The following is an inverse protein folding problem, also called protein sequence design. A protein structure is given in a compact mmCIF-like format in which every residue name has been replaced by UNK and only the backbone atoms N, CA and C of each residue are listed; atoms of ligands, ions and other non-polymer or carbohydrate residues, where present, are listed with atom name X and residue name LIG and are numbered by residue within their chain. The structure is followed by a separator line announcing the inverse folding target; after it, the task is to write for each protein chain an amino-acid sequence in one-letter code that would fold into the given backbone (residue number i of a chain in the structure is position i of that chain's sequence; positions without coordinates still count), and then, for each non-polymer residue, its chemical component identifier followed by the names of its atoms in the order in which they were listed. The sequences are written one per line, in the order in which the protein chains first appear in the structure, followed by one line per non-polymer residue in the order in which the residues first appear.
data_IF_931947545108
#
_entry.id   IF_931947545108
#
_cell.length_a   1.000
_cell.length_b   1.000
_cell.length_c   1.000
_cell.angle_alpha   90.00
_cell.angle_beta   90.00
_cell.angle_gamma   90.00
#
_symmetry.space_group_name_H-M   'P 1'
#
loop_
_entity.id
_entity.type
_entity.pdbx_description
1 polymer ?
#
# COMPACT_ATOMS: atom_id res chain seq x y z
N UNK A 1 -18.93 10.80 4.85
CA UNK A 1 -20.63 11.16 5.18
C UNK A 1 -20.76 11.42 3.97
N UNK A 2 -20.56 12.49 3.57
CA UNK A 2 -21.23 13.19 2.12
C UNK A 2 -21.39 12.23 0.88
N UNK A 3 -20.40 10.85 0.66
CA UNK A 3 -20.86 10.31 -0.36
C UNK A 3 -21.19 9.05 0.00
N UNK A 4 -21.37 8.88 1.30
CA UNK A 4 -22.38 7.67 1.85
C UNK A 4 -23.66 7.70 2.52
N UNK A 5 -24.81 6.82 1.89
CA UNK A 5 -26.33 7.23 3.24
C UNK A 5 -25.51 6.77 4.84
N UNK A 6 -24.90 5.56 4.51
CA UNK A 6 -25.05 4.49 5.40
C UNK A 6 -23.45 3.97 5.51
N UNK A 7 -22.52 4.19 6.32
CA UNK A 7 -21.15 3.27 6.67
C UNK A 7 -21.08 2.43 8.12
N UNK A 8 -21.17 0.71 7.38
CA UNK A 8 -20.70 -0.09 7.84
C UNK A 8 -18.75 -0.29 8.37
N UNK A 9 -18.15 -0.27 9.20
CA UNK A 9 -16.86 -0.70 9.82
C UNK A 9 -16.49 -1.73 10.32
N UNK A 10 -15.85 -2.21 9.92
CA UNK A 10 -15.16 -3.45 10.75
C UNK A 10 -13.74 -3.49 11.20
N UNK A 11 -13.15 -4.41 11.66
CA UNK A 11 -11.94 -4.27 12.28
C UNK A 11 -11.59 -5.62 13.15
N UNK A 12 -10.26 -6.38 13.01
CA UNK A 12 -10.38 -7.67 14.10
C UNK A 12 -10.53 -7.16 15.66
N UNK A 13 -10.18 -6.00 16.20
CA UNK A 13 -10.31 -5.78 17.33
C UNK A 13 -11.81 -5.32 17.70
N UNK A 14 -12.05 -5.44 18.74
CA UNK A 14 -13.47 -5.29 18.99
C UNK A 14 -13.36 -4.03 19.79
N UNK A 15 -12.68 -3.17 19.97
CA UNK A 15 -12.49 -1.71 20.41
C UNK A 15 -11.24 -1.08 19.41
N UNK A 16 -11.86 -1.34 18.16
CA UNK A 16 -11.12 -0.28 17.36
C UNK A 16 -11.81 1.21 17.34
N UNK A 17 -10.93 2.68 16.69
CA UNK A 17 -11.57 3.80 17.19
C UNK A 17 -12.15 3.96 16.06
N UNK A 18 -12.45 2.84 14.75
CA UNK A 18 -13.21 3.12 13.56
C UNK A 18 -14.70 3.22 14.46
N UNK A 19 -15.16 2.36 15.29
CA UNK A 19 -16.68 1.76 16.06
C UNK A 19 -17.13 3.79 16.08
N UNK A 20 -15.70 4.42 16.71
CA UNK A 20 -17.07 5.87 16.59
C UNK A 20 -17.23 6.82 15.28
N UNK A 21 -17.00 6.47 14.49
CA UNK A 21 -17.10 7.21 13.18
C UNK A 21 -17.90 6.53 11.82
N UNK A 22 -18.27 5.34 12.48
CA UNK A 22 -19.19 4.23 11.47
C UNK A 22 -21.03 3.97 11.75
N UNK A 23 -21.67 3.83 11.34
CA UNK A 23 -23.41 4.30 11.29
C UNK A 23 -23.11 2.63 12.40
N UNK A 24 -22.50 1.23 11.88
CA UNK A 24 -22.59 -0.04 12.51
C UNK A 24 -21.09 -0.75 12.01
N UNK A 25 -21.09 -1.09 13.56
CA UNK A 25 -19.44 -2.22 13.54
C UNK A 25 -19.80 -3.08 14.41
N UNK A 26 -18.68 -3.92 13.17
CA UNK A 26 -18.70 -5.51 13.73
C UNK A 26 -17.18 -5.89 13.82
N UNK A 27 -16.84 -6.86 14.62
CA UNK A 27 -15.61 -7.67 14.78
C UNK A 27 -15.43 -8.82 13.73
N UNK A 28 -14.65 -8.53 12.76
CA UNK A 28 -14.01 -9.31 11.60
C UNK A 28 -13.04 -10.51 12.31
N UNK A 29 -13.37 -11.58 11.60
CA UNK A 29 -12.12 -12.41 11.37
C UNK A 29 -10.72 -11.87 11.12
N UNK A 30 -9.57 -12.89 11.03
CA UNK A 30 -8.57 -11.84 10.49
C UNK A 30 -9.08 -12.48 9.04
N UNK A 31 -8.27 -11.35 8.13
CA UNK A 31 -8.28 -11.73 6.72
C UNK A 31 -7.31 -12.64 6.27
N UNK A 32 -6.31 -13.21 6.92
CA UNK A 32 -5.86 -14.47 7.08
C UNK A 32 -6.04 -15.74 7.17
N UNK A 33 -7.86 -15.77 7.92
CA UNK A 33 -8.42 -17.06 7.77
C UNK A 33 -9.55 -16.55 6.73
N UNK A 34 -8.88 -16.81 5.63
CA UNK A 34 -9.63 -16.51 4.16
C UNK A 34 -11.01 -17.40 4.67
N UNK A 35 -11.36 -18.26 5.12
CA UNK A 35 -12.75 -19.31 4.97
C UNK A 35 -13.50 -18.18 5.80
N UNK A 36 -13.09 -18.03 7.25
CA UNK A 36 -14.29 -17.53 8.36
C UNK A 36 -14.18 -15.65 7.28
N UNK A 37 -13.55 -15.03 6.77
CA UNK A 37 -13.04 -14.01 6.50
C UNK A 37 -14.16 -13.59 5.40
N UNK A 38 -13.90 -14.68 4.30
CA UNK A 38 -14.95 -14.50 3.26
C UNK A 38 -16.74 -14.99 3.70
N UNK A 39 -16.95 -15.78 4.55
CA UNK A 39 -18.21 -15.97 5.33
C UNK A 39 -18.76 -14.75 6.31
N UNK A 40 -17.47 -14.46 6.77
CA UNK A 40 -18.08 -12.77 7.59
C UNK A 40 -18.74 -12.22 6.22
N UNK A 41 -17.63 -11.83 5.64
CA UNK A 41 -17.75 -10.52 4.73
C UNK A 41 -19.48 -10.82 3.97
N UNK A 42 -19.66 -12.09 3.39
CA UNK A 42 -20.89 -12.37 2.35
C UNK A 42 -22.09 -12.37 3.85
N UNK A 43 -22.05 -12.66 5.07
CA UNK A 43 -23.16 -12.18 6.04
C UNK A 43 -22.91 -10.47 5.60
N UNK A 44 -22.27 -9.94 6.32
CA UNK A 44 -22.63 -8.69 6.28
C UNK A 44 -22.36 -7.68 5.28
N UNK A 45 -22.48 -7.99 4.05
CA UNK A 45 -22.98 -7.42 2.65
C UNK A 45 -24.21 -7.88 2.68
N UNK A 46 -24.94 -8.96 2.62
CA UNK A 46 -26.40 -9.35 2.95
C UNK A 46 -27.18 -8.84 3.90
N UNK A 47 -26.90 -8.68 5.19
CA UNK A 47 -27.57 -8.04 6.45
C UNK A 47 -27.68 -6.54 6.17
N UNK A 48 -26.78 -5.82 5.85
CA UNK A 48 -26.21 -4.74 5.83
C UNK A 48 -26.81 -3.85 4.17
N UNK A 49 -27.09 -4.19 3.54
CA UNK A 49 -27.07 -4.29 1.92
C UNK A 49 -26.00 -3.48 1.17
N UNK A 50 -24.77 -3.99 1.61
CA UNK A 50 -23.29 -3.55 0.69
C UNK A 50 -23.15 -2.68 -0.49
N UNK A 51 -23.28 -1.92 -0.36
CA UNK A 51 -23.10 -1.91 -1.97
C UNK A 51 -21.61 -1.51 -2.43
N UNK A 52 -21.05 -0.75 -1.67
CA UNK A 52 -19.75 -1.23 -1.84
C UNK A 52 -18.56 -1.17 -0.79
N UNK A 53 -17.40 -2.18 -1.25
CA UNK A 53 -16.69 -2.44 0.03
C UNK A 53 -15.02 -1.84 -0.44
N UNK A 54 -14.25 -1.11 0.63
CA UNK A 54 -13.49 -0.59 0.17
C UNK A 54 -12.15 -2.01 1.38
N UNK A 55 -11.39 -2.45 0.81
CA UNK A 55 -10.39 -2.97 1.67
C UNK A 55 -9.08 -2.03 2.04
N UNK A 56 -8.71 -2.17 3.31
CA UNK A 56 -7.87 -0.85 3.65
C UNK A 56 -6.46 -1.73 4.24
N UNK A 57 -6.73 -2.92 4.27
CA UNK A 57 -5.34 -3.69 5.02
C UNK A 57 -4.89 -4.65 3.78
N UNK A 58 -3.54 -4.66 3.24
CA UNK A 58 -2.98 -5.19 2.39
C UNK A 58 -3.45 -7.21 2.48
N UNK A 59 -3.82 -7.25 3.70
CA UNK A 59 -4.06 -8.80 3.93
C UNK A 59 -5.38 -9.17 3.11
N UNK A 60 -6.16 -7.92 3.45
CA UNK A 60 -7.30 -7.91 2.63
C UNK A 60 -7.53 -7.77 1.08
N UNK A 61 -6.68 -6.65 1.19
CA UNK A 61 -6.49 -6.82 -0.47
C UNK A 61 -5.68 -8.35 -1.18
N UNK A 62 -4.99 -9.06 -0.64
CA UNK A 62 -4.34 -10.07 -1.20
C UNK A 62 -5.45 -11.30 -1.23
N UNK A 63 -6.49 -11.46 -0.03
CA UNK A 63 -7.33 -12.65 -0.32
C UNK A 63 -8.57 -11.76 -1.11
N UNK A 64 -9.00 -10.80 -1.37
CA UNK A 64 -9.57 -10.36 -2.19
C UNK A 64 -9.46 -10.00 -3.57
N UNK A 65 -8.41 -10.07 -3.73
CA UNK A 65 -7.73 -10.34 -5.11
C UNK A 65 -7.87 -11.58 -5.82
N UNK A 66 -7.68 -13.12 -5.12
CA UNK A 66 -8.22 -14.15 -5.76
C UNK A 66 -9.52 -14.37 -5.60
N UNK A 67 -10.21 -13.24 -4.86
CA UNK A 67 -11.98 -13.73 -4.43
C UNK A 67 -12.75 -13.30 -4.68
N UNK A 68 -12.34 -12.10 -5.53
CA UNK A 68 -12.91 -10.58 -6.12
C UNK A 68 -14.79 -11.17 -6.22
N UNK A 69 -14.62 -12.10 -7.60
CA UNK A 69 -15.77 -12.49 -8.16
C UNK A 69 -17.03 -13.57 -6.69
N UNK A 70 -16.24 -13.38 -6.02
CA UNK A 70 -17.38 -14.01 -4.91
C UNK A 70 -18.06 -12.95 -4.28
N UNK A 71 -17.63 -12.00 -3.84
CA UNK A 71 -18.07 -10.77 -3.60
C UNK A 71 -18.61 -9.85 -4.50
N UNK A 72 -18.82 -9.35 -5.78
CA UNK A 72 -18.58 -8.91 -6.87
C UNK A 72 -20.57 -10.00 -7.25
N UNK A 73 -20.34 -11.01 -6.90
CA UNK A 73 -21.47 -12.15 -7.22
C UNK A 73 -22.74 -11.92 -6.36
N UNK A 74 -22.10 -11.33 -5.50
CA UNK A 74 -23.33 -10.07 -4.21
C UNK A 74 -24.18 -9.30 -4.72
N UNK A 75 -23.38 -8.50 -5.77
CA UNK A 75 -23.60 -7.19 -6.08
C UNK A 75 -23.04 -6.36 -5.26
N UNK A 76 -22.07 -6.36 -4.74
CA UNK A 76 -21.58 -5.80 -4.15
C UNK A 76 -20.06 -5.02 -4.63
N UNK A 77 -19.88 -3.98 -5.54
CA UNK A 77 -18.78 -3.55 -6.03
C UNK A 77 -17.39 -3.30 -5.30
N UNK A 78 -16.18 -3.67 -5.53
CA UNK A 78 -14.95 -3.52 -4.79
C UNK A 78 -14.28 -2.53 -5.21
N UNK A 79 -14.11 -1.23 -4.42
CA UNK A 79 -12.73 -0.57 -4.25
C UNK A 79 -11.44 -1.01 -4.45
N UNK A 80 -11.04 -1.63 -5.78
CA UNK A 80 -9.88 -2.66 -5.31
C UNK A 80 -9.49 -2.45 -6.60
N UNK A 81 -8.04 -2.19 -7.03
CA UNK A 81 -7.56 -2.28 -8.21
C UNK A 81 -7.55 -3.45 -9.05
N UNK A 82 -6.75 -3.15 -10.28
CA UNK A 82 -7.04 -4.37 -10.94
C UNK A 82 -5.90 -5.61 -10.52
N UNK A 83 -6.02 -7.29 -10.86
CA UNK A 83 -5.41 -8.12 -10.25
C UNK A 83 -3.93 -7.57 -10.74
N UNK A 84 -3.29 -7.60 -11.86
CA UNK A 84 -2.08 -7.01 -12.23
C UNK A 84 -1.23 -5.81 -11.49
N UNK A 85 -2.01 -5.14 -10.89
CA UNK A 85 -1.16 -3.87 -10.11
C UNK A 85 -1.57 -4.58 -8.73
N UNK A 86 -2.32 -5.30 -8.26
CA UNK A 86 -2.26 -5.96 -7.07
C UNK A 86 -1.19 -6.69 -6.87
N UNK A 87 -0.97 -7.48 -7.88
CA UNK A 87 0.45 -8.71 -8.00
C UNK A 87 1.62 -8.18 -8.16
N UNK A 88 1.86 -7.14 -8.45
CA UNK A 88 3.06 -6.20 -8.93
C UNK A 88 3.46 -5.54 -7.62
N UNK A 89 2.26 -4.73 -7.11
CA UNK A 89 2.66 -3.93 -5.81
C UNK A 89 2.63 -4.63 -4.77
N UNK A 90 2.22 -5.39 -4.17
CA UNK A 90 2.06 -6.74 -3.15
C UNK A 90 3.28 -7.00 -2.70
N UNK A 91 4.20 -7.35 -4.31
CA UNK A 91 4.96 -7.99 -4.40
C UNK A 91 6.37 -7.23 -4.30
N UNK A 92 7.70 -7.12 -3.25
CA UNK A 92 8.33 -6.00 -3.24
C UNK A 92 9.24 -6.20 -4.06
N UNK A 93 9.93 -7.44 -4.47
CA UNK A 93 10.74 -7.63 -5.71
C UNK A 93 10.17 -7.51 -7.13
N UNK A 94 8.39 -8.15 -7.43
CA UNK A 94 8.32 -7.46 -8.43
C UNK A 94 7.83 -5.97 -9.00
N UNK A 95 7.80 -5.17 -7.67
CA UNK A 95 7.80 -3.90 -7.78
C UNK A 95 9.07 -3.21 -7.92
N UNK A 96 10.51 -3.57 -7.55
CA UNK A 96 11.64 -3.37 -8.36
C UNK A 96 11.79 -3.44 -9.37
N UNK A 97 11.60 -4.72 -9.86
CA UNK A 97 11.54 -5.16 -11.39
C UNK A 97 10.56 -4.48 -12.09
N UNK A 98 9.78 -3.91 -12.13
CA UNK A 98 8.60 -3.17 -12.93
C UNK A 98 9.27 -1.81 -12.76
N UNK A 99 9.55 -1.39 -11.61
CA UNK A 99 10.20 0.35 -11.78
C UNK A 99 11.41 0.53 -12.47
N UNK A 100 12.36 -0.62 -12.42
CA UNK A 100 13.41 -0.89 -13.42
C UNK A 100 13.44 -0.72 -14.99
N UNK A 101 11.77 -1.73 -15.42
CA UNK A 101 11.38 -1.49 -16.69
C UNK A 101 10.99 -0.60 -17.33
N UNK A 102 10.70 0.41 -16.02
CA UNK A 102 10.04 2.06 -16.40
C UNK A 102 11.45 3.03 -16.34
N UNK A 103 13.18 2.31 -16.62
CA UNK A 103 13.44 3.10 -16.02
C UNK A 103 13.26 3.99 -14.49
N UNK A 104 12.36 3.78 -13.72
CA UNK A 104 12.44 4.62 -12.37
C UNK A 104 13.61 4.07 -11.81
N UNK A 105 14.08 4.95 -10.92
CA UNK A 105 15.00 4.89 -9.66
C UNK A 105 14.87 3.96 -8.16
N UNK A 106 15.20 2.82 -7.89
CA UNK A 106 15.09 2.10 -7.27
C UNK A 106 16.19 1.69 -6.49
N UNK A 107 16.19 1.30 -4.86
CA UNK A 107 17.41 0.97 -4.40
C UNK A 107 17.66 -0.77 -5.08
N UNK A 108 18.94 -0.96 -5.35
CA UNK A 108 19.27 -2.63 -5.40
C UNK A 108 18.60 -2.97 -4.61
N UNK A 109 17.99 -4.45 -5.11
CA UNK A 109 17.40 -5.25 -4.35
C UNK A 109 16.78 -6.70 -5.10
N UNK A 110 17.80 -8.05 -3.70
CA UNK A 110 17.49 -8.73 -4.55
C UNK A 110 17.58 -10.06 -3.67
N UNK A 111 16.78 -11.45 -3.37
CA UNK A 111 16.60 -12.48 -2.74
C UNK A 111 17.85 -12.11 -1.67
N UNK A 112 17.77 -12.21 -0.28
CA UNK A 112 18.77 -12.73 0.55
C UNK A 112 19.71 -13.83 0.09
N UNK A 113 19.23 -14.78 -0.65
CA UNK A 113 19.75 -15.89 -0.95
C UNK A 113 21.10 -15.38 -1.74
N UNK A 114 21.07 -14.50 -2.30
CA UNK A 114 22.10 -14.32 -3.86
C UNK A 114 22.58 -13.15 -3.49
N UNK A 115 22.54 -12.57 -2.40
CA UNK A 115 23.10 -11.74 -2.18
C UNK A 115 24.86 -12.07 -1.46
N UNK A 116 25.85 -11.06 -2.65
CA UNK A 116 27.09 -11.28 -2.23
C UNK A 116 27.59 -10.40 -1.66
N UNK A 117 27.03 -9.62 -0.96
CA UNK A 117 28.02 -8.53 0.15
C UNK A 117 28.39 -7.12 -0.62
N UNK A 118 27.83 -6.98 -1.85
CA UNK A 118 27.94 -5.98 -2.80
C UNK A 118 27.07 -4.52 -2.19
N UNK A 119 26.55 -4.67 -1.70
CA UNK A 119 26.28 -3.17 -1.33
C UNK A 119 26.33 -2.53 -0.19
N UNK A 120 27.69 -2.86 0.63
CA UNK A 120 27.82 -2.57 1.80
C UNK A 120 27.06 -2.13 2.90
N UNK A 121 26.96 -1.90 3.99
CA UNK A 121 26.35 -1.66 5.32
C UNK A 121 25.70 -0.05 5.12
N UNK A 122 24.68 0.53 5.95
CA UNK A 122 23.83 -0.28 6.77
C UNK A 122 22.76 -1.24 5.34
N UNK A 123 21.97 -2.04 5.01
CA UNK A 123 21.15 -2.53 4.51
C UNK A 123 19.82 -2.65 5.05
N UNK A 124 18.92 -2.98 4.21
CA UNK A 124 17.98 -2.85 4.83
C UNK A 124 17.03 -4.93 4.67
N UNK A 125 17.23 -5.52 5.74
CA UNK A 125 16.16 -6.82 5.38
C UNK A 125 15.01 -6.86 5.11
N UNK A 126 14.15 -7.90 4.39
CA UNK A 126 12.15 -7.17 4.37
C UNK A 126 11.68 -8.13 4.38
N UNK A 127 10.46 -8.94 3.93
CA UNK A 127 10.17 -10.15 3.77
C UNK A 127 9.63 -9.30 2.38
N UNK A 128 9.73 -10.50 1.40
CA UNK A 128 9.03 -10.44 -0.03
C UNK A 128 7.56 -9.87 -0.12
N UNK A 129 6.90 -10.43 0.52
CA UNK A 129 5.55 -10.35 0.76
C UNK A 129 5.17 -10.15 2.51
N UNK A 130 4.96 -8.84 2.96
CA UNK A 130 4.61 -8.31 4.26
C UNK A 130 4.01 -7.32 4.38
N UNK A 131 2.99 -7.33 5.49
CA UNK A 131 1.49 -6.42 5.84
C UNK A 131 2.33 -5.63 6.70
N UNK A 132 2.41 -4.34 7.03
CA UNK A 132 2.63 -3.43 7.61
C UNK A 132 4.12 -3.82 8.46
N UNK A 133 5.24 -2.98 7.44
CA UNK A 133 6.33 -2.69 7.67
C UNK A 133 6.83 -4.51 8.81
N UNK A 134 5.99 -5.38 9.25
CA UNK A 134 6.59 -6.56 9.67
C UNK A 134 7.76 -6.99 9.12
N UNK A 135 8.71 -7.47 10.10
CA UNK A 135 10.00 -8.15 9.29
C UNK A 135 10.92 -7.32 8.61
N UNK A 136 10.25 -5.90 8.61
CA UNK A 136 12.02 -4.91 8.46
C UNK A 136 12.71 -4.79 9.00
N UNK A 137 14.35 -5.30 8.99
CA UNK A 137 14.79 -4.64 9.54
C UNK A 137 16.12 -3.61 8.60
N UNK A 138 16.34 -3.13 9.78
CA UNK A 138 18.21 -2.02 9.09
C UNK A 138 19.26 -2.99 10.31
N UNK A 139 19.97 -3.67 9.00
CA UNK A 139 21.29 -4.12 8.96
C UNK A 139 22.55 -3.08 9.15
N UNK A 140 23.25 -3.14 10.39
CA UNK A 140 24.28 -2.38 10.58
C UNK A 140 25.67 -3.57 10.19
N UNK A 141 25.77 -4.60 9.91
CA UNK A 141 27.17 -5.34 10.17
C UNK A 141 26.76 -6.57 9.44
N UNK A 142 27.61 -7.21 9.03
CA UNK A 142 27.44 -8.61 8.49
C UNK A 142 27.31 -9.88 9.62
N UNK A 143 27.91 -9.70 11.20
CA UNK A 143 27.19 -10.79 11.48
C UNK A 143 25.48 -10.57 12.43
N UNK A 144 25.28 -9.47 12.24
CA UNK A 144 23.89 -9.27 12.31
C UNK A 144 22.92 -10.38 11.16
N UNK A 145 23.37 -9.86 9.85
CA UNK A 145 23.18 -10.10 8.25
C UNK A 145 23.48 -12.05 8.64
N UNK A 146 24.12 -12.35 9.05
CA UNK A 146 24.73 -13.68 9.08
C UNK A 146 23.52 -14.87 10.17
N UNK A 147 23.39 -13.99 11.40
CA UNK A 147 22.09 -14.73 11.91
C UNK A 147 20.74 -14.46 11.43
N UNK A 148 20.29 -13.10 10.40
CA UNK A 148 19.62 -14.01 9.75
C UNK A 148 19.25 -14.80 8.79
N UNK A 149 20.46 -14.78 7.76
CA UNK A 149 20.49 -15.40 6.89
C UNK A 149 20.45 -17.16 7.16
N UNK A 150 20.66 -17.21 8.59
CA UNK A 150 20.67 -18.59 8.60
C UNK A 150 18.74 -18.70 9.24
N UNK A 151 18.53 -17.76 9.60
CA UNK A 151 16.50 -18.05 9.41
C UNK A 151 15.91 -17.59 8.52
N UNK A 152 16.61 -17.48 7.02
CA UNK A 152 15.62 -17.58 6.25
C UNK A 152 15.38 -18.76 5.59
N UNK A 153 13.99 -18.35 5.17
CA UNK A 153 13.46 -19.38 4.62
C UNK A 153 12.84 -19.26 2.85
N UNK A 154 13.95 -18.24 2.55
CA UNK A 154 13.90 -18.05 0.83
C UNK A 154 12.74 -16.95 0.80
N UNK A 155 12.20 -16.25 1.60
CA UNK A 155 11.60 -15.11 1.78
C UNK A 155 11.81 -13.85 1.89
N UNK A 156 13.41 -13.91 2.32
CA UNK A 156 13.44 -12.58 2.50
C UNK A 156 14.36 -12.05 1.14
N UNK A 157 13.94 -10.58 1.29
CA UNK A 157 15.05 -9.77 0.31
C UNK A 157 15.76 -8.74 1.40
N UNK A 158 16.86 -8.66 0.41
CA UNK A 158 17.88 -7.55 1.05
C UNK A 158 17.99 -6.43 -0.06
N UNK A 159 17.64 -5.19 0.56
CA UNK A 159 17.82 -4.10 -0.10
C UNK A 159 18.91 -3.02 0.37
N UNK A 160 19.45 -2.30 -0.68
CA UNK A 160 20.27 -0.85 0.00
C UNK A 160 19.05 -0.21 0.59
N UNK A 161 20.31 0.37 1.67
CA UNK A 161 19.66 0.99 2.44
C UNK A 161 20.06 2.73 1.87
N UNK A 162 18.94 3.69 1.69
CA UNK A 162 19.39 4.77 0.66
C UNK A 162 18.23 6.05 0.81
N UNK A 163 19.39 6.90 0.99
CA UNK A 163 18.47 8.29 1.49
C UNK A 163 18.58 8.63 2.86
N UNK A 164 18.13 9.53 3.69
CA UNK A 164 17.74 9.48 4.88
C UNK A 164 16.27 10.02 4.90
N UNK A 165 15.68 9.49 6.52
CA UNK A 165 14.43 9.61 6.74
C UNK A 165 13.95 10.93 6.79
N UNK A 166 15.15 11.76 6.57
CA UNK A 166 14.66 13.28 6.86
C UNK A 166 14.08 13.65 5.50
N UNK A 167 14.32 13.03 4.39
CA UNK A 167 14.30 13.05 3.04
C UNK A 167 13.05 11.65 2.35
N UNK A 168 12.17 11.65 3.46
CA UNK A 168 11.16 10.71 2.67
C UNK A 168 9.66 11.57 2.13
N UNK A 169 9.30 10.42 1.40
CA UNK A 169 7.73 10.97 0.62
C UNK A 169 6.96 9.96 0.61
N UNK A 170 5.67 10.72 0.82
CA UNK A 170 4.49 10.02 0.29
C UNK A 170 3.73 10.57 -1.07
N UNK A 171 3.30 9.18 -1.42
CA UNK A 171 2.49 10.36 -2.51
C UNK A 171 1.22 9.45 -3.01
N UNK A 172 0.15 9.86 -2.32
CA UNK A 172 -1.38 9.51 -3.60
C UNK A 172 -1.42 9.72 -4.89
N UNK A 173 -1.76 8.31 -5.38
CA UNK A 173 -1.83 8.40 -6.89
C UNK A 173 -3.47 8.44 -7.23
N UNK A 174 -4.34 8.76 -7.57
CA UNK A 174 -5.41 8.52 -8.36
C UNK A 174 -5.35 8.47 -9.88
N UNK A 175 -6.16 7.79 -10.32
CA UNK A 175 -6.76 7.85 -11.46
C UNK A 175 -7.71 6.83 -11.87
N UNK A 176 -8.93 7.85 -13.10
CA UNK A 176 -10.30 7.85 -13.41
C UNK A 176 -10.08 6.83 -14.24
N UNK A 177 -9.18 6.32 -14.62
CA UNK A 177 -8.45 6.38 -16.49
C UNK A 177 -8.05 6.92 -17.28
N UNK A 178 -9.04 8.51 -17.52
CA UNK A 178 -8.40 9.56 -18.13
C UNK A 178 -7.23 10.02 -17.82
N UNK A 179 -7.97 10.93 -16.47
CA UNK A 179 -7.03 11.77 -15.69
C UNK A 179 -6.32 11.13 -14.31
N UNK A 180 -4.77 11.37 -14.31
CA UNK A 180 -3.94 10.58 -13.57
C UNK A 180 -3.74 12.32 -12.35
N UNK A 181 -4.00 12.02 -11.09
CA UNK A 181 -3.73 13.05 -10.03
C UNK A 181 -2.78 12.71 -9.05
N UNK A 182 -1.89 13.31 -8.60
CA UNK A 182 -0.76 13.16 -7.47
C UNK A 182 -1.16 14.20 -6.44
N UNK A 183 -0.50 13.92 -4.94
CA UNK A 183 -0.33 14.57 -4.00
C UNK A 183 0.79 13.82 -3.19
N UNK A 184 1.70 15.06 -2.97
CA UNK A 184 2.96 14.42 -2.55
C UNK A 184 3.31 15.40 -1.12
N UNK A 185 3.42 14.50 -0.44
CA UNK A 185 4.13 15.49 1.25
C UNK A 185 5.47 14.74 1.55
N UNK A 186 6.16 15.26 2.37
CA UNK A 186 7.60 15.16 2.65
C UNK A 186 6.81 14.86 4.09
N UNK A 187 7.13 13.86 4.75
CA UNK A 187 6.68 13.19 6.04
C UNK A 187 8.23 12.37 6.89
N UNK A 188 7.53 12.47 8.11
CA UNK A 188 8.38 12.02 9.61
C UNK A 188 7.20 10.77 9.62
N UNK A 189 7.91 9.59 9.74
CA UNK A 189 7.19 8.49 10.72
C UNK A 189 7.53 8.84 12.23
N UNK A 190 6.40 8.07 12.67
CA UNK A 190 6.67 7.91 14.40
C UNK A 190 6.42 6.08 14.90
N UNK A 191 5.91 6.00 15.53
CA UNK A 191 5.95 4.48 16.22
C UNK A 191 4.98 3.83 15.43
N UNK A 192 5.27 2.44 14.55
CA UNK A 192 4.68 1.63 13.92
C UNK A 192 4.65 2.03 12.71
N UNK A 193 5.48 3.16 12.01
CA UNK A 193 5.69 3.70 10.53
C UNK A 193 4.25 4.33 10.29
N UNK A 194 3.92 5.13 11.02
CA UNK A 194 3.08 5.69 10.53
C UNK A 194 3.06 7.47 10.32
N UNK A 195 2.65 8.28 9.46
CA UNK A 195 2.75 9.40 9.54
C UNK A 195 2.54 10.61 10.51
N UNK A 196 3.03 10.48 11.21
CA UNK A 196 3.12 12.15 12.29
C UNK A 196 3.08 13.39 11.83
N UNK A 197 3.85 13.47 10.67
CA UNK A 197 4.07 15.20 10.57
C UNK A 197 3.96 14.70 8.72
N UNK A 198 3.16 15.24 8.34
CA UNK A 198 3.28 15.65 6.67
C UNK A 198 3.21 17.13 5.99
N UNK A 199 4.29 17.42 5.53
CA UNK A 199 4.04 18.70 4.83
C UNK A 199 4.14 18.44 3.00
N UNK A 200 3.40 19.26 2.61
CA UNK A 200 2.84 19.61 1.37
C UNK A 200 3.99 19.67 0.74
N UNK A 201 4.59 18.93 -0.35
CA UNK A 201 5.80 18.91 -1.64
C UNK A 201 5.62 19.07 -2.82
N UNK A 202 6.05 20.05 -3.54
CA UNK A 202 5.74 20.37 -4.69
C UNK A 202 7.15 19.72 -5.51
N UNK A 203 7.22 18.68 -6.14
CA UNK A 203 8.24 17.86 -6.52
C UNK A 203 7.69 17.10 -8.15
N UNK A 204 7.91 18.34 -9.46
CA UNK A 204 7.27 17.70 -10.54
C UNK A 204 8.50 16.60 -11.27
N UNK A 205 9.57 16.02 -10.37
CA UNK A 205 10.02 14.65 -10.84
C UNK A 205 9.27 13.54 -10.24
N UNK A 206 8.71 13.75 -9.17
CA UNK A 206 7.67 12.89 -8.43
C UNK A 206 6.24 12.74 -9.56
N UNK A 207 6.11 13.69 -10.07
CA UNK A 207 4.41 14.13 -10.73
C UNK A 207 5.03 13.34 -12.26
N UNK A 208 6.37 13.56 -12.68
CA UNK A 208 6.57 12.29 -14.06
C UNK A 208 6.29 11.24 -14.08
N UNK A 209 7.21 11.22 -12.47
CA UNK A 209 6.99 9.26 -11.93
C UNK A 209 5.48 9.06 -11.96
N UNK A 210 4.76 9.60 -10.88
CA UNK A 210 3.30 9.20 -10.75
C UNK A 210 2.37 8.87 -12.24
N UNK A 211 2.64 9.15 -13.10
CA UNK A 211 2.49 9.79 -14.34
C UNK A 211 2.25 8.72 -15.52
N UNK A 212 3.72 8.35 -15.19
CA UNK A 212 4.06 7.18 -16.05
C UNK A 212 3.89 5.80 -15.14
N UNK A 213 3.86 5.59 -14.11
CA UNK A 213 2.98 4.24 -13.43
C UNK A 213 1.29 4.43 -13.64
N UNK A 214 1.19 5.42 -13.43
CA UNK A 214 -0.50 5.12 -13.65
C UNK A 214 -0.80 4.54 -15.19
N UNK A 215 -0.04 5.34 -16.21
CA UNK A 215 -0.43 5.28 -17.53
C UNK A 215 -0.01 3.84 -17.64
N UNK A 216 1.38 3.56 -17.65
CA UNK A 216 1.62 1.67 -17.86
C UNK A 216 0.81 1.07 -17.57
N UNK A 217 0.07 1.12 -15.98
CA UNK A 217 -0.45 0.04 -15.40
C UNK A 217 -1.99 0.28 -15.68
N UNK A 218 -2.48 1.23 -16.42
CA UNK A 218 -3.53 1.66 -16.60
C UNK A 218 -4.79 1.44 -15.37
N UNK A 219 -4.18 2.40 -14.56
CA UNK A 219 -4.14 2.55 -13.19
C UNK A 219 -6.01 3.22 -13.12
N UNK A 220 -6.77 2.60 -12.75
CA UNK A 220 -8.30 3.32 -12.19
C UNK A 220 -8.07 2.94 -10.87
N UNK A 221 -8.48 4.12 -9.77
CA UNK A 221 -8.15 4.07 -8.23
C UNK A 221 -7.25 4.14 -7.86
N UNK A 222 -6.52 4.06 -6.99
CA UNK A 222 -5.46 4.82 -6.21
C UNK A 222 -4.98 3.92 -5.48
N UNK A 223 -3.74 3.89 -5.61
CA UNK A 223 -2.04 3.79 -4.37
C UNK A 223 -1.52 4.54 -4.23
N UNK A 224 -0.41 4.13 -3.53
CA UNK A 224 0.39 5.15 -2.81
C UNK A 224 1.73 4.33 -2.81
N UNK A 225 2.41 5.69 -3.17
CA UNK A 225 3.94 5.39 -3.73
C UNK A 225 5.03 5.92 -2.24
N UNK A 226 6.15 5.25 -2.19
CA UNK A 226 6.72 5.90 -0.97
C UNK A 226 8.91 6.11 -1.80
N UNK A 227 9.34 7.01 -1.43
CA UNK A 227 10.43 7.42 -2.16
C UNK A 227 11.03 8.12 -1.25
N UNK A 228 12.34 8.15 -1.49
CA UNK A 228 13.26 9.27 -0.81
C UNK A 228 14.35 9.81 -1.82
N UNK A 229 14.61 11.32 -1.39
CA UNK A 229 15.39 12.08 -2.15
C UNK A 229 17.12 11.65 -1.85
N UNK A 230 17.44 11.07 -2.85
CA UNK A 230 18.81 11.30 -3.10
C UNK A 230 19.96 11.81 -3.75
N UNK A 231 20.66 13.24 -3.30
CA UNK A 231 21.15 14.11 -4.42
C UNK A 231 19.76 14.61 -5.28
N UNK A 232 19.82 14.84 -6.19
CA UNK A 232 18.50 15.98 -7.32
C UNK A 232 17.81 14.28 -7.25
N UNK A 233 18.06 13.43 -7.47
CA UNK A 233 16.70 12.30 -7.80
C UNK A 233 15.74 11.63 -6.49
N UNK A 234 14.68 11.12 -7.14
CA UNK A 234 14.03 10.13 -6.47
C UNK A 234 14.18 7.96 -6.41
N UNK A 235 14.17 8.18 -5.26
CA UNK A 235 14.39 6.71 -5.64
C UNK A 235 13.19 6.17 -5.05
N UNK A 236 12.50 5.46 -5.18
CA UNK A 236 10.79 4.59 -5.27
C UNK A 236 11.40 3.29 -4.68
N UNK A 237 11.18 3.14 -3.66
CA UNK A 237 11.18 1.63 -2.73
C UNK A 237 10.20 0.74 -2.16
N UNK A 238 8.90 1.62 -2.32
CA UNK A 238 7.45 0.75 -2.23
C UNK A 238 6.15 1.74 -3.38
N UNK A 239 5.21 0.96 -3.67
CA UNK A 239 4.13 1.16 -3.67
C UNK A 239 3.23 0.19 -2.79
N UNK A 240 2.38 0.91 -2.67
CA UNK A 240 0.59 0.34 -1.79
C UNK A 240 -0.16 0.03 -2.88
N UNK A 241 -0.67 -0.95 -3.43
CA UNK A 241 -1.83 -0.61 -3.96
C UNK A 241 -3.43 -0.51 -3.26
N UNK A 242 -2.98 0.57 -2.50
CA UNK A 242 -4.44 1.13 -1.61
C UNK A 242 -4.53 2.15 -1.36
N UNK A 243 -5.61 3.10 -0.61
CA UNK A 243 -5.40 4.16 0.03
C UNK A 243 -4.18 3.77 1.05
N UNK A 244 -3.90 5.29 2.00
CA UNK A 244 -2.67 5.30 2.66
C UNK A 244 -2.98 5.89 3.58
N UNK A 245 -2.25 5.36 5.23
CA UNK A 245 -2.92 6.43 6.41
C UNK A 245 -2.72 7.92 6.09
N UNK A 246 -2.07 8.57 4.95
CA UNK A 246 -2.33 9.94 4.67
C UNK A 246 -3.28 10.56 4.25
N UNK A 247 -4.24 9.81 3.92
CA UNK A 247 -5.45 9.95 2.93
C UNK A 247 -6.70 11.37 3.85
N UNK A 248 -6.50 11.38 4.93
CA UNK A 248 -6.76 12.66 5.94
C UNK A 248 -5.88 13.80 5.75
N UNK A 249 -4.53 13.83 5.35
CA UNK A 249 -4.07 14.98 5.13
C UNK A 249 -4.58 15.31 3.94
N UNK A 250 -4.36 14.55 2.60
CA UNK A 250 -4.70 14.46 1.76
C UNK A 250 -6.56 15.74 1.18
N UNK A 251 -7.24 14.77 2.20
CA UNK A 251 -8.67 15.17 1.77
C UNK A 251 -8.36 16.99 2.48
N UNK A 252 -7.63 17.67 3.30
CA UNK A 252 -7.20 18.79 3.34
C UNK A 252 -7.06 19.99 2.51
N UNK A 253 -6.36 19.30 1.36
CA UNK A 253 -6.18 19.80 0.05
C UNK A 253 -6.68 19.60 -1.15
N UNK A 254 -7.70 18.71 -0.58
CA UNK A 254 -8.89 18.89 -1.96
C UNK A 254 -8.82 17.61 -2.65
N UNK A 255 -7.86 16.57 -2.26
CA UNK A 255 -7.44 15.03 -2.49
C UNK A 255 -8.38 14.70 -2.49
N UNK A 256 -9.70 13.92 -2.44
CA UNK A 256 -10.18 12.90 -1.74
C UNK A 256 -10.42 11.55 -2.89
N UNK A 257 -9.57 10.96 -2.63
CA UNK A 257 -9.14 9.89 -3.47
C UNK A 257 -10.10 8.73 -3.40
N UNK A 258 -10.81 8.39 -1.84
CA UNK A 258 -11.73 8.08 -1.79
C UNK A 258 -13.10 7.97 -2.17
N UNK A 259 -13.32 9.41 -1.99
CA UNK A 259 -14.72 9.73 -2.68
C UNK A 259 -14.69 9.52 -4.20
N UNK A 260 -13.69 10.04 -4.63
CA UNK A 260 -13.44 10.00 -6.47
C UNK A 260 -13.26 8.33 -7.13
N UNK A 261 -12.26 7.67 -5.98
CA UNK A 261 -12.61 6.34 -6.50
C UNK A 261 -14.35 5.89 -6.34
N UNK A 262 -15.15 5.91 -5.52
CA UNK A 262 -16.81 5.57 -5.09
C UNK A 262 -17.20 6.29 -6.18
N UNK A 263 -16.73 7.38 -6.69
CA UNK A 263 -17.54 8.15 -8.13
C UNK A 263 -17.44 7.51 -9.27
N UNK A 264 -15.88 6.91 -9.51
CA UNK A 264 -16.21 5.79 -10.82
C UNK A 264 -16.29 4.46 -10.57
N UNK A 265 -16.41 4.04 -9.30
CA UNK A 265 -17.35 2.81 -9.47
C UNK A 265 -18.51 2.98 -9.39
N UNK A 266 -19.60 4.18 -9.05
CA UNK A 266 -20.80 4.55 -9.29
C UNK A 266 -21.38 4.70 -10.62
N UNK A 267 -20.37 5.05 -11.25
CA UNK A 267 -20.48 5.50 -12.71
C UNK A 267 -20.86 4.56 -13.24
#
# INVERSE_FOLDING_TARGET
REAAKKIVGCDMKPYSPVSYFVDRFYKAPAATDTTDYMAFLKEISIREKIEYFLPISESEIDVLNTRRKHIEALGVQLLLNKQNIIDTFLDKLKTVQYLEGLNIKVPRTMLLSDYDDSYGYPVIVKSKKSHGSKNLRKIMDMYDLEYISKKNDGSLLIQECVGSDKEEYTTGIFSDGNIVSSITFRRKLGFGSMSIEAILADEPEIDNITQRIAVDMGLIGSINMQSRRVGNDFVVFEINPRLSSTMLFRKKFGFDDAVWWLNVCAA
#
